data_IF_954536581949
#
_entry.id   IF_954536581949
#
_cell.length_a   1.000
_cell.length_b   1.000
_cell.length_c   1.000
_cell.angle_alpha   90.00
_cell.angle_beta   90.00
_cell.angle_gamma   90.00
#
_symmetry.space_group_name_H-M   'P 1'
#
loop_
_entity.id
_entity.type
_entity.pdbx_description
1 polymer ?
#
# COMPACT_ATOMS: atom_id res chain seq x y z
N UNK A 1 28.06 25.97 26.83
CA UNK A 1 27.08 26.65 26.77
C UNK A 1 25.85 26.61 27.84
N UNK A 2 25.04 27.24 28.16
CA UNK A 2 24.05 27.10 28.69
C UNK A 2 22.77 26.45 28.17
N UNK A 3 22.26 25.28 28.14
CA UNK A 3 21.00 24.86 27.85
C UNK A 3 19.84 25.30 28.06
N UNK A 4 18.73 25.64 27.27
CA UNK A 4 17.46 26.43 27.16
C UNK A 4 16.72 25.16 28.48
N UNK A 5 15.48 24.86 29.03
CA UNK A 5 14.77 24.32 29.63
C UNK A 5 14.58 23.27 28.89
N UNK A 6 14.13 23.79 27.83
CA UNK A 6 13.57 22.44 26.31
C UNK A 6 14.85 21.90 26.24
N UNK A 7 15.79 22.28 26.01
CA UNK A 7 17.28 21.46 25.13
C UNK A 7 17.41 20.59 26.37
N UNK A 8 17.20 20.88 27.84
CA UNK A 8 17.60 20.21 28.77
C UNK A 8 16.18 18.83 28.69
N UNK A 9 15.21 19.31 28.72
CA UNK A 9 14.26 18.48 28.68
C UNK A 9 14.20 17.13 27.47
N UNK A 10 14.83 17.71 26.04
CA UNK A 10 15.25 16.64 25.01
C UNK A 10 16.38 16.12 25.51
N UNK A 11 17.44 16.58 25.94
CA UNK A 11 18.31 16.08 26.35
C UNK A 11 18.29 14.82 27.22
N UNK A 12 17.28 14.75 28.26
CA UNK A 12 17.16 13.79 28.93
C UNK A 12 16.13 12.73 28.72
N UNK A 13 15.58 12.80 27.60
CA UNK A 13 14.71 12.16 26.58
C UNK A 13 15.70 11.29 26.04
N UNK A 14 16.13 11.85 25.18
CA UNK A 14 17.53 11.11 24.50
C UNK A 14 18.28 10.24 25.31
N UNK A 15 19.03 10.76 26.45
CA UNK A 15 19.29 9.42 27.33
C UNK A 15 18.86 8.81 27.53
N UNK A 16 17.59 8.70 27.95
CA UNK A 16 16.70 7.56 28.33
C UNK A 16 16.29 6.96 27.24
N UNK A 17 16.38 7.59 26.02
CA UNK A 17 16.17 6.57 24.63
C UNK A 17 17.33 5.64 24.47
N UNK A 18 18.57 6.32 24.49
CA UNK A 18 19.55 5.96 24.48
C UNK A 18 19.85 4.35 25.17
N UNK A 19 19.81 4.50 26.59
CA UNK A 19 19.72 3.33 27.06
C UNK A 19 19.09 2.30 26.98
N UNK A 20 17.61 2.71 26.03
CA UNK A 20 16.89 1.75 26.12
C UNK A 20 17.09 1.10 24.75
N UNK A 21 17.80 1.74 23.92
CA UNK A 21 18.14 0.96 23.01
C UNK A 21 19.45 0.16 23.15
N UNK A 22 20.30 0.61 23.63
CA UNK A 22 21.85 -0.34 23.74
C UNK A 22 21.20 -1.42 24.67
N UNK A 23 20.54 -1.36 25.15
CA UNK A 23 20.18 -2.80 25.99
C UNK A 23 18.98 -3.51 24.90
N UNK A 24 18.63 -3.37 24.05
CA UNK A 24 18.13 -3.66 23.03
C UNK A 24 19.06 -4.06 21.99
N UNK A 25 19.82 -3.23 21.77
CA UNK A 25 21.17 -3.68 20.75
C UNK A 25 22.16 -4.98 21.23
N UNK A 26 22.59 -5.07 22.40
CA UNK A 26 23.26 -5.82 23.43
C UNK A 26 22.73 -7.22 23.46
N UNK A 27 21.35 -7.10 23.58
CA UNK A 27 20.10 -8.58 23.31
C UNK A 27 20.57 -9.03 22.01
N UNK A 28 21.26 -10.73 22.11
CA UNK A 28 21.53 -10.89 20.96
C UNK A 28 19.66 -11.31 20.44
N UNK A 29 19.53 -11.32 19.21
CA UNK A 29 18.28 -11.48 18.60
C UNK A 29 18.39 -13.25 18.67
N UNK A 30 16.92 -13.74 19.46
CA UNK A 30 16.60 -15.12 19.52
C UNK A 30 16.66 -15.91 18.13
N UNK A 31 17.91 -16.75 17.81
CA UNK A 31 17.15 -17.07 16.65
C UNK A 31 15.92 -17.82 16.42
N UNK A 32 15.60 -17.48 15.11
CA UNK A 32 13.67 -17.73 14.73
C UNK A 32 13.01 -16.13 15.23
N UNK A 33 13.78 -15.29 15.82
CA UNK A 33 12.96 -13.79 15.66
C UNK A 33 13.03 -12.98 13.69
N UNK A 34 13.28 -13.12 13.09
CA UNK A 34 12.88 -12.93 11.94
C UNK A 34 11.84 -13.83 11.76
N UNK A 35 11.66 -15.34 11.47
CA UNK A 35 10.26 -15.76 11.36
C UNK A 35 9.25 -14.96 12.33
N UNK A 36 9.34 -14.59 13.72
CA UNK A 36 7.90 -13.90 14.32
C UNK A 36 7.49 -13.18 13.81
N UNK A 37 8.91 -11.88 13.23
CA UNK A 37 8.76 -10.33 12.68
C UNK A 37 7.98 -10.80 11.41
N UNK A 38 8.31 -12.10 10.40
CA UNK A 38 7.61 -12.08 9.53
C UNK A 38 6.31 -12.63 9.32
N UNK A 39 5.90 -13.53 10.46
CA UNK A 39 3.88 -13.66 10.73
C UNK A 39 3.60 -12.58 11.06
N UNK A 40 4.76 -11.53 11.80
CA UNK A 40 3.87 -10.26 12.13
C UNK A 40 3.49 -9.73 10.95
N UNK A 41 3.90 -9.23 9.97
CA UNK A 41 4.31 -8.84 8.80
C UNK A 41 3.14 -9.45 8.45
N UNK A 42 2.76 -10.41 8.07
CA UNK A 42 2.14 -10.99 7.05
C UNK A 42 0.69 -10.98 7.62
N UNK A 43 0.47 -11.46 9.07
CA UNK A 43 -0.80 -10.84 10.16
C UNK A 43 -1.44 -9.48 9.50
N UNK A 44 -0.39 -8.86 9.84
CA UNK A 44 -0.78 -7.11 9.36
C UNK A 44 -1.35 -6.62 8.03
N UNK A 45 -0.61 -7.91 6.99
CA UNK A 45 -0.26 -7.71 5.50
C UNK A 45 -2.22 -8.23 5.19
N UNK A 46 -2.20 -9.51 5.73
CA UNK A 46 -3.64 -9.93 6.08
C UNK A 46 -5.19 -8.98 6.30
N UNK A 47 -4.73 -8.54 7.18
CA UNK A 47 -5.45 -6.95 7.51
C UNK A 47 -5.71 -6.12 6.39
N UNK A 48 -4.59 -5.46 5.99
CA UNK A 48 -4.44 -4.34 4.88
C UNK A 48 -5.13 -4.60 4.01
N UNK A 49 -4.95 -6.39 3.29
CA UNK A 49 -5.45 -6.53 2.21
C UNK A 49 -7.11 -6.75 2.42
N UNK A 50 -7.48 -7.16 3.29
CA UNK A 50 -9.01 -7.34 3.74
C UNK A 50 -9.62 -6.30 3.69
N UNK A 51 -9.05 -5.22 4.49
CA UNK A 51 -9.52 -3.66 4.52
C UNK A 51 -9.57 -3.00 3.48
N UNK A 52 -8.73 -3.47 2.39
CA UNK A 52 -8.36 -2.71 0.72
C UNK A 52 -9.63 -3.12 0.55
N UNK A 53 -9.49 -4.31 0.05
CA UNK A 53 -10.88 -5.52 -1.06
C UNK A 53 -12.45 -5.07 -0.42
N UNK A 54 -11.89 -5.29 1.23
CA UNK A 54 -13.91 -5.06 1.45
C UNK A 54 -15.06 -4.25 1.10
N UNK A 55 -14.43 -3.14 0.72
CA UNK A 55 -15.41 -2.15 -0.10
C UNK A 55 -15.26 -2.44 -1.16
N UNK A 56 -14.80 -2.38 -1.86
CA UNK A 56 -15.20 -3.37 -3.41
C UNK A 56 -16.20 -4.26 -3.57
N UNK A 57 -16.06 -4.89 -2.70
CA UNK A 57 -16.87 -6.11 -2.65
C UNK A 57 -18.08 -6.03 -1.82
N UNK A 58 -18.72 -4.98 -0.89
CA UNK A 58 -19.76 -4.59 -0.49
C UNK A 58 -20.76 -3.07 -0.92
N UNK A 59 -19.96 -2.89 -2.14
CA UNK A 59 -20.52 -1.42 -2.78
C UNK A 59 -21.33 -1.64 -3.05
N UNK A 60 -22.55 -2.30 -3.62
CA UNK A 60 -23.70 -2.65 -4.02
C UNK A 60 -24.62 -2.96 -2.76
N UNK A 61 -24.35 -3.53 -1.16
CA UNK A 61 -24.90 -4.07 0.00
C UNK A 61 -25.31 -2.03 0.21
N UNK A 62 -23.94 -1.28 1.13
CA UNK A 62 -24.20 -0.33 0.85
C UNK A 62 -24.66 1.01 -0.04
N UNK A 63 -24.26 1.06 -1.06
CA UNK A 63 -24.71 1.82 -2.19
C UNK A 63 -26.61 1.83 -1.75
N UNK A 64 -26.93 0.47 -2.52
CA UNK A 64 -29.05 0.21 -2.19
C UNK A 64 -28.99 0.82 -0.74
N UNK A 65 -28.73 0.51 0.38
CA UNK A 65 -29.03 0.51 1.37
C UNK A 65 -28.68 2.19 2.29
N UNK A 66 -28.03 3.03 1.60
CA UNK A 66 -27.54 4.48 2.29
C UNK A 66 -28.43 5.40 0.79
N UNK A 67 -28.45 5.04 -0.32
CA UNK A 67 -28.50 6.01 -1.80
C UNK A 67 -30.11 5.61 -1.64
N UNK A 68 -30.07 4.26 -2.65
CA UNK A 68 -31.70 3.82 -2.78
C UNK A 68 -32.84 3.90 -1.92
N UNK A 69 -32.39 2.80 -0.86
CA UNK A 69 -33.56 3.01 0.08
C UNK A 69 -33.49 3.96 1.18
N UNK A 70 -32.31 4.64 0.95
CA UNK A 70 -32.26 5.64 2.44
C UNK A 70 -32.21 7.18 1.56
N UNK A 71 -31.48 8.12 2.62
CA UNK A 71 -31.25 9.76 2.20
C UNK A 71 -30.01 10.18 2.33
N UNK A 72 -29.44 10.68 1.49
CA UNK A 72 -28.27 10.96 1.60
C UNK A 72 -28.42 12.77 0.67
N UNK A 73 -27.75 13.34 1.51
CA UNK A 73 -27.89 14.98 1.00
C UNK A 73 -29.56 15.45 1.32
N UNK A 74 -30.89 15.05 1.80
CA UNK A 74 -31.62 15.40 1.82
C UNK A 74 -32.69 14.06 0.59
N UNK A 75 -32.25 13.51 -0.26
CA UNK A 75 -32.75 13.17 -1.74
C UNK A 75 -32.11 11.65 -1.42
N UNK A 76 -33.13 10.88 -2.02
CA UNK A 76 -32.73 9.48 -2.56
C UNK A 76 -32.29 9.52 -3.91
N UNK A 77 -31.39 8.22 -3.99
CA UNK A 77 -30.61 7.95 -5.75
C UNK A 77 -30.89 7.18 -6.55
N UNK A 78 -30.70 7.34 -7.81
CA UNK A 78 -30.51 5.69 -8.01
C UNK A 78 -29.18 5.09 -7.94
N UNK A 79 -28.86 3.47 -8.55
CA UNK A 79 -27.72 3.04 -8.08
C UNK A 79 -26.56 3.77 -8.49
N UNK A 80 -26.90 3.94 -10.08
CA UNK A 80 -26.01 4.88 -10.96
C UNK A 80 -25.59 6.23 -10.24
N UNK A 81 -26.28 6.84 -9.96
CA UNK A 81 -26.53 8.10 -9.36
C UNK A 81 -25.51 8.57 -7.61
N UNK A 82 -26.35 7.18 -7.02
CA UNK A 82 -25.66 6.50 -5.76
C UNK A 82 -23.86 6.07 -5.80
N UNK A 83 -23.61 5.58 -6.78
CA UNK A 83 -22.41 4.67 -7.16
C UNK A 83 -21.44 6.06 -7.61
N UNK A 84 -22.04 6.84 -8.32
CA UNK A 84 -20.92 8.15 -8.76
C UNK A 84 -20.72 8.82 -7.94
N UNK A 85 -22.12 9.64 -6.98
CA UNK A 85 -21.98 10.29 -6.25
C UNK A 85 -20.64 9.73 -4.87
N UNK A 86 -20.87 8.46 -4.64
CA UNK A 86 -19.85 7.80 -3.65
C UNK A 86 -18.21 7.47 -4.25
N UNK A 87 -18.40 7.32 -5.43
CA UNK A 87 -16.97 7.31 -6.20
C UNK A 87 -16.35 8.70 -5.85
N UNK A 88 -16.97 9.78 -6.65
CA UNK A 88 -16.79 11.04 -6.44
C UNK A 88 -16.60 11.68 -4.97
N UNK A 89 -17.26 11.42 -3.58
CA UNK A 89 -17.03 11.71 -2.68
C UNK A 89 -15.22 10.39 -2.29
N UNK A 90 -15.24 9.79 -2.53
CA UNK A 90 -13.83 8.97 -2.30
C UNK A 90 -12.68 9.18 -2.77
N UNK A 91 -12.69 10.27 -3.56
CA UNK A 91 -11.82 10.94 -3.94
C UNK A 91 -11.51 11.65 -3.00
N UNK A 92 -11.83 12.46 -2.07
CA UNK A 92 -11.56 13.23 -0.96
C UNK A 92 -11.09 12.29 0.42
N UNK A 93 -11.55 10.61 0.04
CA UNK A 93 -10.73 9.56 1.04
C UNK A 93 -9.33 9.54 0.84
N UNK A 94 -9.12 9.43 -0.96
CA UNK A 94 -7.61 9.43 -1.48
C UNK A 94 -6.51 11.16 -1.02
N UNK A 95 -7.46 11.76 -1.11
CA UNK A 95 -6.63 13.25 -0.57
C UNK A 95 -6.06 13.44 0.68
N UNK A 96 -7.24 12.63 1.62
CA UNK A 96 -6.68 12.37 2.82
C UNK A 96 -5.60 11.25 3.42
N UNK A 97 -5.51 10.13 2.39
CA UNK A 97 -4.47 9.20 2.25
C UNK A 97 -3.10 9.81 1.96
N UNK A 98 -3.08 10.88 1.09
CA UNK A 98 -1.89 11.69 0.68
C UNK A 98 -1.30 12.34 2.04
N UNK A 99 -2.30 12.53 2.94
CA UNK A 99 -1.70 12.94 4.23
C UNK A 99 -0.82 11.49 5.00
N UNK A 100 -0.93 10.50 4.79
CA UNK A 100 -0.34 9.28 5.45
C UNK A 100 0.99 9.35 5.73
N UNK A 101 1.83 10.25 4.31
CA UNK A 101 3.20 9.86 4.43
C UNK A 101 3.85 10.38 5.85
N UNK A 102 3.09 11.59 5.88
CA UNK A 102 3.73 12.65 6.41
C UNK A 102 4.03 12.10 8.18
N UNK A 103 2.82 11.09 8.49
CA UNK A 103 2.71 10.73 9.63
C UNK A 103 4.37 9.16 9.65
N UNK A 104 4.12 8.43 8.71
CA UNK A 104 4.76 7.38 8.18
C UNK A 104 6.52 7.79 7.90
N UNK A 105 6.80 9.45 7.69
CA UNK A 105 7.64 9.22 7.68
C UNK A 105 8.48 9.90 9.08
N UNK A 106 7.33 9.74 10.42
CA UNK A 106 8.23 9.61 11.68
C UNK A 106 8.53 8.52 12.22
N UNK A 107 8.73 7.16 11.24
CA UNK A 107 9.32 6.07 11.37
C UNK A 107 10.81 6.07 11.69
N UNK A 108 11.49 7.41 10.86
CA UNK A 108 12.98 7.65 10.57
C UNK A 108 13.34 8.21 12.14
N UNK A 109 12.00 8.94 12.92
CA UNK A 109 12.40 9.37 14.53
C UNK A 109 12.13 8.47 15.30
N UNK A 110 11.09 8.10 15.36
CA UNK A 110 10.37 7.41 16.68
C UNK A 110 10.44 6.24 16.39
N UNK A 111 11.29 5.19 15.62
CA UNK A 111 11.24 3.95 15.36
C UNK A 111 10.05 3.29 14.37
N UNK A 112 10.10 2.00 14.00
CA UNK A 112 9.53 1.50 13.40
C UNK A 112 8.40 0.74 13.87
N UNK A 113 7.83 0.37 14.90
CA UNK A 113 7.69 -0.34 15.99
C UNK A 113 6.38 0.25 15.90
N UNK A 114 6.76 1.74 16.57
CA UNK A 114 5.15 2.43 17.14
C UNK A 114 4.04 2.70 15.64
N UNK A 115 5.24 2.95 15.07
CA UNK A 115 3.68 3.70 13.75
C UNK A 115 3.40 2.22 13.39
N UNK A 116 4.02 0.43 13.48
CA UNK A 116 3.34 -0.57 12.36
C UNK A 116 2.12 -0.55 13.87
N UNK A 117 2.46 -0.76 14.89
CA UNK A 117 0.97 -0.60 16.04
C UNK A 117 0.00 0.12 15.57
N UNK A 118 0.31 1.56 15.66
CA UNK A 118 -0.35 2.85 15.24
C UNK A 118 -0.86 2.63 13.92
N UNK A 119 -0.34 1.94 13.37
CA UNK A 119 -1.34 1.91 11.73
C UNK A 119 -2.25 0.63 11.90
N UNK A 120 -1.64 -0.07 12.28
CA UNK A 120 -2.74 -1.39 12.66
C UNK A 120 -3.57 -1.26 13.11
N UNK A 121 -3.53 -0.44 14.62
CA UNK A 121 -4.37 0.57 15.34
C UNK A 121 -5.94 0.58 14.84
N UNK A 122 -5.58 1.80 13.80
CA UNK A 122 -6.27 2.41 12.83
C UNK A 122 -7.17 1.85 11.91
N UNK A 123 -6.57 0.85 10.89
CA UNK A 123 -7.45 0.06 10.23
C UNK A 123 -8.06 -0.70 10.90
N UNK A 124 -8.08 -1.45 11.84
CA UNK A 124 -8.54 -1.96 13.08
C UNK A 124 -10.05 -1.50 13.55
N UNK A 125 -9.75 0.19 14.16
CA UNK A 125 -10.78 0.69 14.39
C UNK A 125 -11.47 1.36 13.55
N UNK A 126 -10.97 2.06 12.14
CA UNK A 126 -11.89 2.20 10.92
C UNK A 126 -12.71 1.21 10.57
N UNK A 127 -12.51 -0.28 10.47
CA UNK A 127 -13.27 -1.35 9.95
C UNK A 127 -14.22 -1.20 11.34
N UNK A 128 -14.16 -1.36 12.43
CA UNK A 128 -15.22 -1.12 13.88
C UNK A 128 -15.94 0.01 13.50
N UNK A 129 -15.48 0.98 13.05
CA UNK A 129 -16.71 2.35 12.64
C UNK A 129 -17.09 1.62 11.71
N UNK A 130 -17.19 0.78 10.39
CA UNK A 130 -17.95 1.03 9.46
C UNK A 130 -18.84 -0.34 9.79
N UNK A 131 -18.88 -1.30 10.77
CA UNK A 131 -19.57 -2.00 11.22
C UNK A 131 -20.34 -1.41 12.17
N UNK A 132 -20.43 -0.39 12.78
CA UNK A 132 -21.31 0.12 13.85
C UNK A 132 -22.23 1.31 13.15
N UNK A 133 -21.73 1.65 11.96
CA UNK A 133 -22.33 2.35 11.10
C UNK A 133 -23.58 2.57 10.52
N UNK A 134 -24.60 3.67 11.26
CA UNK A 134 -25.79 3.17 10.85
C UNK A 134 -25.70 4.60 9.98
N UNK A 135 -25.41 5.46 9.40
CA UNK A 135 -25.68 6.38 8.32
C UNK A 135 -24.66 6.78 7.73
N UNK A 136 -24.67 7.02 6.00
CA UNK A 136 -23.50 6.88 5.10
C UNK A 136 -22.49 8.48 5.88
N UNK A 137 -22.79 9.23 6.42
CA UNK A 137 -21.48 10.07 6.81
C UNK A 137 -20.32 9.29 7.93
N UNK A 138 -21.28 8.01 8.31
CA UNK A 138 -20.29 7.15 9.72
C UNK A 138 -19.65 6.55 8.81
N UNK A 139 -20.17 5.99 7.85
CA UNK A 139 -19.19 5.10 7.10
C UNK A 139 -18.23 5.38 6.37
N UNK A 140 -18.11 6.96 5.96
CA UNK A 140 -17.31 7.57 5.10
C UNK A 140 -15.93 7.92 5.91
N UNK A 141 -16.72 8.28 7.45
CA UNK A 141 -15.39 8.43 8.17
C UNK A 141 -14.58 6.62 8.71
N UNK A 142 -15.51 5.67 9.14
CA UNK A 142 -14.70 4.74 9.05
C UNK A 142 -14.21 4.37 7.63
N UNK A 143 -14.32 4.43 6.25
CA UNK A 143 -13.81 4.43 5.38
C UNK A 143 -12.10 4.91 5.23
N UNK A 144 -12.61 6.31 5.74
CA UNK A 144 -11.59 7.47 5.45
C UNK A 144 -10.64 6.88 6.41
N UNK A 145 -11.01 6.52 7.63
CA UNK A 145 -9.88 6.03 8.52
C UNK A 145 -9.13 4.73 7.92
N UNK A 146 -9.82 4.02 7.76
CA UNK A 146 -8.98 2.61 7.24
C UNK A 146 -8.11 3.49 6.07
N UNK A 147 -8.52 3.95 5.14
CA UNK A 147 -7.57 4.61 3.89
C UNK A 147 -6.40 4.93 4.46
N UNK A 148 -6.38 6.22 5.61
CA UNK A 148 -5.84 6.51 6.03
C UNK A 148 -4.42 5.78 6.67
N UNK A 149 -5.14 4.52 7.18
CA UNK A 149 -3.85 4.28 8.00
C UNK A 149 -3.24 2.86 7.49
N UNK A 150 -3.52 2.33 6.33
CA UNK A 150 -3.08 1.27 5.57
C UNK A 150 -1.58 1.46 5.51
N UNK A 151 -1.14 0.48 6.31
CA UNK A 151 0.61 -0.40 6.67
C UNK A 151 1.37 -0.49 5.51
N UNK A 152 1.10 -0.66 4.27
CA UNK A 152 1.93 -1.32 3.27
C UNK A 152 3.00 -1.18 3.27
N UNK A 153 3.73 0.80 2.98
CA UNK A 153 4.66 0.76 3.54
C UNK A 153 5.66 0.71 3.79
N UNK A 154 5.12 0.76 5.67
CA UNK A 154 5.72 -0.11 6.51
C UNK A 154 6.28 -1.62 6.89
N UNK A 155 5.34 -2.17 6.56
CA UNK A 155 5.93 -3.57 5.98
C UNK A 155 6.58 -4.10 5.01
N UNK A 156 6.74 -3.33 3.77
CA UNK A 156 8.48 -2.73 2.84
C UNK A 156 9.18 -2.95 3.73
N UNK A 157 9.08 -1.53 4.59
CA UNK A 157 10.52 -0.88 5.12
C UNK A 157 10.76 -2.33 6.32
N UNK A 158 10.10 -2.75 6.92
CA UNK A 158 10.93 -4.14 7.75
C UNK A 158 11.29 -5.19 7.10
N UNK A 159 10.99 -5.96 5.85
CA UNK A 159 11.49 -6.55 4.96
C UNK A 159 12.77 -5.99 4.49
N UNK A 160 12.73 -5.12 3.97
CA UNK A 160 13.92 -4.37 3.06
C UNK A 160 15.28 -4.34 4.86
N UNK A 161 14.63 -3.60 5.91
CA UNK A 161 15.94 -4.01 6.84
C UNK A 161 16.41 -5.17 7.44
N UNK A 162 15.31 -6.20 7.79
CA UNK A 162 15.33 -7.46 8.01
C UNK A 162 15.99 -8.38 7.78
N UNK A 163 15.12 -8.68 6.26
CA UNK A 163 15.62 -9.69 5.24
C UNK A 163 17.13 -9.73 4.83
N UNK A 164 17.31 -11.04 4.66
CA UNK A 164 19.21 -11.18 3.98
C UNK A 164 18.52 -10.27 2.35
N UNK A 165 19.82 -9.76 2.00
CA UNK A 165 19.69 -9.56 0.76
C UNK A 165 19.60 -10.05 -0.65
N UNK A 166 19.80 -11.00 -0.35
CA UNK A 166 19.84 -12.23 -1.59
C UNK A 166 18.66 -13.10 -1.79
N UNK A 167 17.29 -12.78 -0.82
CA UNK A 167 16.61 -13.26 -0.50
C UNK A 167 15.48 -12.43 -0.74
N UNK A 168 15.77 -11.14 -0.25
CA UNK A 168 14.34 -9.73 0.08
C UNK A 168 13.29 -10.09 -1.03
N UNK A 169 13.23 -10.12 -2.41
CA UNK A 169 12.27 -10.12 -3.20
C UNK A 169 11.77 -11.25 -2.74
N UNK A 170 11.86 -12.58 -2.98
CA UNK A 170 11.62 -13.67 -2.64
C UNK A 170 10.72 -13.61 -1.42
N UNK A 171 11.47 -13.20 -0.27
CA UNK A 171 10.75 -13.27 1.07
C UNK A 171 9.32 -12.03 1.14
N UNK A 172 9.74 -10.85 0.35
CA UNK A 172 8.55 -9.97 -0.04
C UNK A 172 7.23 -10.32 -0.67
N UNK A 173 8.05 -11.26 -1.88
CA UNK A 173 6.92 -11.85 -2.31
C UNK A 173 5.86 -13.12 -2.07
N UNK A 174 6.11 -13.74 -0.69
CA UNK A 174 5.61 -14.64 0.14
C UNK A 174 4.90 -14.32 0.68
N UNK A 175 5.36 -13.07 1.23
CA UNK A 175 4.43 -12.38 2.50
C UNK A 175 3.37 -11.67 1.42
N UNK A 176 3.57 -11.11 0.30
CA UNK A 176 2.74 -10.00 0.01
C UNK A 176 1.19 -11.45 -0.82
N UNK A 177 2.30 -12.20 -1.20
CA UNK A 177 1.30 -13.65 -2.05
C UNK A 177 0.32 -14.05 -1.06
N UNK A 178 0.63 -14.56 -0.10
CA UNK A 178 0.12 -15.12 1.03
C UNK A 178 -1.38 -14.35 1.62
N UNK A 179 -0.72 -12.70 1.69
CA UNK A 179 -1.56 -11.76 2.41
C UNK A 179 -2.40 -11.79 1.30
N UNK A 180 -2.63 -11.60 0.00
CA UNK A 180 -3.15 -11.37 -1.21
C UNK A 180 -4.53 -12.36 -1.11
N UNK A 181 -3.76 -13.87 -0.79
CA UNK A 181 -4.60 -14.75 -0.93
C UNK A 181 -5.79 -15.10 0.25
N UNK A 182 -5.61 -13.97 1.57
CA UNK A 182 -6.53 -13.38 2.46
C UNK A 182 -7.93 -12.74 1.78
N UNK A 183 -7.86 -12.39 0.85
CA UNK A 183 -8.76 -11.98 -0.24
C UNK A 183 -9.80 -13.20 -0.07
N UNK A 184 -10.06 -14.19 -0.08
CA UNK A 184 -10.91 -15.36 -0.48
C UNK A 184 -11.74 -15.54 0.91
N UNK A 185 -11.09 -14.90 2.43
CA UNK A 185 -11.82 -14.97 3.55
C UNK A 185 -13.43 -13.82 2.87
N UNK A 186 -13.17 -12.97 2.24
CA UNK A 186 -14.45 -11.91 1.75
C UNK A 186 -16.00 -12.98 1.38
N UNK A 187 -15.29 -13.31 0.00
CA UNK A 187 -16.45 -14.15 -0.28
C UNK A 187 -17.01 -15.38 1.16
N UNK A 188 -16.27 -16.02 1.61
CA UNK A 188 -16.36 -16.95 2.55
C UNK A 188 -17.48 -16.11 3.49
N UNK A 189 -16.94 -14.80 4.08
CA UNK A 189 -17.29 -14.04 5.24
C UNK A 189 -18.80 -13.84 4.68
N UNK A 190 -19.07 -13.20 3.11
CA UNK A 190 -20.30 -13.12 2.71
C UNK A 190 -21.40 -14.29 2.79
N UNK A 191 -20.96 -15.26 2.35
CA UNK A 191 -21.96 -16.50 2.52
C UNK A 191 -22.24 -16.79 4.20
N UNK A 192 -21.17 -16.92 4.86
CA UNK A 192 -21.43 -17.60 6.69
C UNK A 192 -21.64 -16.52 7.08
N UNK A 193 -21.53 -14.69 7.52
CA UNK A 193 -22.06 -13.70 7.80
C UNK A 193 -22.96 -12.80 7.76
N UNK A 194 -23.38 -13.01 6.38
CA UNK A 194 -24.45 -12.69 5.92
C UNK A 194 -25.73 -13.42 5.02
N UNK A 195 -25.70 -14.69 4.91
CA UNK A 195 -26.33 -15.52 4.96
C UNK A 195 -27.68 -15.33 3.54
N UNK A 196 -26.76 -14.53 2.67
CA UNK A 196 -27.55 -14.09 1.40
C UNK A 196 -28.65 -12.71 1.40
N UNK A 197 -28.36 -11.91 2.87
CA UNK A 197 -29.35 -10.98 3.15
C UNK A 197 -28.16 -10.17 2.80
N UNK A 198 -28.24 -9.01 1.89
CA UNK A 198 -27.52 -8.15 1.93
C UNK A 198 -27.49 -7.10 3.20
N UNK A 199 -28.93 -7.07 3.74
CA UNK A 199 -29.21 -5.88 4.71
C UNK A 199 -27.67 -5.74 6.07
N UNK A 200 -27.36 -7.67 6.15
CA UNK A 200 -26.17 -7.95 6.95
C UNK A 200 -24.77 -7.93 6.73
N UNK A 201 -24.75 -6.51 5.65
CA UNK A 201 -23.24 -6.39 5.36
C UNK A 201 -22.17 -6.28 5.92
N UNK A 202 -22.71 -5.21 7.24
CA UNK A 202 -21.45 -4.85 8.48
C UNK A 202 -21.19 -5.94 9.16
N UNK A 203 -21.96 -7.25 9.32
CA UNK A 203 -21.50 -8.49 10.09
C UNK A 203 -19.96 -8.63 9.27
N UNK A 204 -19.67 -8.19 8.14
CA UNK A 204 -17.91 -8.63 7.13
C UNK A 204 -17.31 -8.19 8.38
N UNK A 205 -17.45 -7.06 8.39
CA UNK A 205 -16.53 -5.83 8.72
C UNK A 205 -15.90 -5.77 10.34
N UNK A 206 -17.29 -6.86 11.26
CA UNK A 206 -16.50 -7.13 12.35
C UNK A 206 -15.77 -7.90 12.99
N UNK A 207 -15.77 -8.98 11.59
CA UNK A 207 -14.43 -10.29 12.23
C UNK A 207 -12.96 -9.09 11.75
N UNK A 208 -12.87 -8.72 10.86
CA UNK A 208 -11.59 -8.15 10.55
C UNK A 208 -11.22 -7.13 11.61
N UNK A 209 -11.94 -6.09 12.06
CA UNK A 209 -12.02 -5.19 12.82
C UNK A 209 -11.73 -5.86 14.26
N UNK A 210 -12.06 -6.76 14.58
CA UNK A 210 -12.30 -7.11 16.36
C UNK A 210 -10.35 -8.38 16.17
N UNK A 211 -10.25 -9.42 15.09
CA UNK A 211 -9.11 -9.46 14.82
C UNK A 211 -7.85 -8.51 14.40
N UNK A 212 -7.69 -7.31 13.96
CA UNK A 212 -6.83 -6.62 13.51
C UNK A 212 -6.77 -5.86 15.27
N UNK A 213 -7.43 -5.47 16.02
CA UNK A 213 -7.13 -5.33 17.66
C UNK A 213 -6.28 -6.25 18.23
N UNK A 214 -6.62 -7.36 18.07
CA UNK A 214 -5.65 -8.94 18.45
C UNK A 214 -4.47 -8.36 17.51
N UNK A 215 -4.10 -8.90 16.15
CA UNK A 215 -3.26 -7.94 15.62
C UNK A 215 -2.16 -7.18 16.40
N UNK A 216 -2.70 -5.97 16.60
CA UNK A 216 -1.90 -4.89 16.75
C UNK A 216 -1.63 -4.71 18.23
N UNK A 217 -2.05 -5.73 19.47
CA UNK A 217 -1.90 -6.30 20.78
C UNK A 217 -0.55 -7.25 20.11
N UNK A 218 -0.29 -8.30 19.32
CA UNK A 218 0.59 -9.33 19.03
C UNK A 218 1.75 -8.18 18.76
N UNK A 219 1.57 -7.18 17.78
CA UNK A 219 2.51 -6.43 17.30
C UNK A 219 2.98 -5.63 18.34
N UNK A 220 2.47 -5.26 19.65
CA UNK A 220 2.64 -4.54 20.27
C UNK A 220 3.76 -5.16 21.19
N UNK A 221 3.27 -6.20 21.66
CA UNK A 221 4.36 -7.42 22.55
C UNK A 221 5.38 -7.80 22.26
N UNK A 222 5.13 -8.74 20.77
CA UNK A 222 6.41 -9.48 19.94
C UNK A 222 7.28 -8.40 19.54
N UNK A 223 6.65 -7.16 18.91
CA UNK A 223 6.83 -6.32 17.48
C UNK A 223 8.52 -6.09 18.23
N UNK A 224 9.42 -5.51 17.40
CA UNK A 224 10.77 -5.11 17.69
C UNK A 224 10.97 -4.10 16.57
N UNK A 225 11.77 -2.60 17.04
CA UNK A 225 12.55 -1.75 16.07
C UNK A 225 13.62 -2.77 15.38
N UNK A 226 13.82 -2.20 14.19
CA UNK A 226 14.56 -3.07 13.21
C UNK A 226 16.16 -2.73 13.57
N UNK A 227 16.11 -3.69 13.53
CA UNK A 227 18.08 -3.68 14.10
C UNK A 227 18.90 -2.88 12.78
N UNK A 228 18.84 -2.53 11.67
CA UNK A 228 19.38 -1.19 10.81
C UNK A 228 18.60 0.05 11.84
N UNK A 229 17.66 0.47 12.42
CA UNK A 229 17.09 1.96 13.02
C UNK A 229 17.81 1.72 14.25
N UNK A 230 17.88 0.94 14.96
CA UNK A 230 18.48 0.53 16.37
C UNK A 230 20.07 1.11 16.38
N UNK A 231 20.74 0.26 15.45
CA UNK A 231 22.14 0.48 15.34
C UNK A 231 22.26 1.65 14.57
N UNK A 232 21.70 2.50 13.70
CA UNK A 232 22.11 4.04 13.65
C UNK A 232 21.67 5.15 14.70
N UNK A 233 20.84 4.45 15.32
CA UNK A 233 20.26 5.47 16.11
C UNK A 233 21.07 5.21 17.62
N UNK A 234 21.50 4.35 17.79
CA UNK A 234 22.64 4.30 18.81
C UNK A 234 23.95 4.95 18.51
N UNK A 235 24.34 4.53 17.22
CA UNK A 235 25.74 5.55 16.78
C UNK A 235 25.12 7.26 16.85
N UNK A 236 23.98 7.63 16.55
CA UNK A 236 23.66 9.30 16.49
C UNK A 236 23.91 9.42 18.29
N UNK A 237 22.89 8.63 18.93
CA UNK A 237 22.85 8.75 20.23
C UNK A 237 24.35 8.74 21.08
N UNK A 238 25.00 8.20 20.76
CA UNK A 238 26.69 7.76 21.12
C UNK A 238 27.07 9.11 21.11
N UNK A 239 26.80 10.10 20.26
CA UNK A 239 27.44 11.31 20.04
C UNK A 239 27.15 12.07 21.34
N UNK A 240 27.97 12.91 22.14
CA UNK A 240 27.15 14.06 23.15
C UNK A 240 26.52 15.05 22.62
N UNK A 241 25.29 15.24 23.33
CA UNK A 241 23.91 15.77 23.10
C UNK A 241 24.74 17.67 22.79
N UNK A 242 25.62 18.07 23.34
CA UNK A 242 26.33 19.48 23.22
C UNK A 242 26.60 19.41 21.74
N UNK A 243 27.66 18.48 21.51
CA UNK A 243 28.41 18.32 19.95
C UNK A 243 27.52 18.07 18.57
N UNK A 244 25.64 17.35 18.72
CA UNK A 244 25.20 16.89 17.96
C UNK A 244 24.22 18.48 17.40
N UNK A 245 24.33 19.30 19.01
CA UNK A 245 23.79 20.64 19.06
C UNK A 245 24.60 21.28 17.94
N UNK A 246 25.76 21.70 18.22
CA UNK A 246 26.58 22.48 17.57
C UNK A 246 26.79 21.90 15.84
N UNK A 247 26.81 20.40 15.80
CA UNK A 247 26.62 20.04 14.75
C UNK A 247 25.33 20.62 13.55
N UNK A 248 24.45 20.24 14.04
CA UNK A 248 23.02 21.05 13.68
C UNK A 248 22.96 22.68 13.51
N UNK A 249 23.90 23.46 14.22
CA UNK A 249 23.97 24.78 14.07
C UNK A 249 25.19 25.11 13.12
N UNK A 250 25.73 24.84 13.35
CA UNK A 250 27.51 24.77 12.15
C UNK A 250 26.55 24.21 10.66
N UNK A 251 25.93 23.44 10.78
CA UNK A 251 24.91 23.01 9.05
C UNK A 251 23.99 23.92 9.04
N UNK A 252 23.31 24.81 9.82
CA UNK A 252 22.52 25.68 9.33
C UNK A 252 23.15 26.65 8.63
N UNK A 253 24.28 27.40 9.81
CA UNK A 253 24.91 28.50 9.80
C UNK A 253 25.61 28.34 7.81
N UNK A 254 26.26 27.02 7.92
CA UNK A 254 26.64 26.84 5.96
C UNK A 254 25.97 26.93 5.03
N UNK A 255 24.50 26.67 5.50
CA UNK A 255 23.40 26.52 4.29
C UNK A 255 23.17 25.08 4.10
N UNK A 256 24.04 24.00 4.34
CA UNK A 256 23.95 22.55 4.28
C UNK A 256 22.35 22.18 5.06
N UNK A 257 21.53 22.57 3.81
CA UNK A 257 20.86 21.67 4.63
C UNK A 257 20.73 20.65 4.95
N UNK A 258 20.48 20.14 6.54
CA UNK A 258 20.34 18.69 6.66
C UNK A 258 19.91 18.26 5.72
N UNK A 259 20.61 16.68 5.55
CA UNK A 259 19.19 15.49 4.84
C UNK A 259 18.11 15.51 5.65
N UNK A 260 16.77 16.21 5.86
CA UNK A 260 16.11 16.45 6.26
C UNK A 260 14.98 15.32 5.85
N UNK A 261 15.10 14.22 6.74
CA UNK A 261 14.35 13.29 6.44
C UNK A 261 12.95 13.60 6.46
N UNK A 262 11.95 13.77 5.44
CA UNK A 262 10.64 14.49 5.03
C UNK A 262 10.18 14.36 4.12
N UNK A 263 8.93 14.64 3.99
CA UNK A 263 8.09 14.09 2.45
C UNK A 263 8.79 15.04 1.30
N UNK A 264 9.49 16.36 1.93
CA UNK A 264 9.05 17.50 1.30
C UNK A 264 10.78 17.62 0.53
N UNK A 265 11.57 17.36 1.62
CA UNK A 265 13.00 17.22 1.30
C UNK A 265 13.06 15.70 0.18
N UNK A 266 12.06 14.91 -0.04
CA UNK A 266 12.54 13.77 -0.36
C UNK A 266 11.83 14.25 -1.61
N UNK A 267 10.80 15.03 -2.35
CA UNK A 267 10.47 15.44 -3.14
C UNK A 267 11.18 15.88 -4.23
N UNK A 268 11.98 17.17 -3.10
CA UNK A 268 13.17 18.09 -4.00
C UNK A 268 13.79 16.74 -4.54
N UNK A 269 14.42 15.90 -3.67
CA UNK A 269 15.47 14.71 -4.21
C UNK A 269 14.99 14.22 -5.16
N UNK A 270 14.10 13.37 -5.31
CA UNK A 270 13.06 13.35 -6.46
C UNK A 270 13.35 13.86 -8.17
N UNK A 271 12.80 15.46 -7.97
CA UNK A 271 12.29 16.27 -8.97
C UNK A 271 14.25 16.84 -9.46
N UNK A 272 15.38 16.59 -8.70
CA UNK A 272 16.48 16.96 -9.28
C UNK A 272 17.45 15.67 -9.46
N UNK A 273 17.44 14.70 -9.42
CA UNK A 273 17.55 13.07 -9.93
C UNK A 273 16.64 12.89 -11.18
N UNK A 274 17.05 13.07 -12.50
CA UNK A 274 16.60 12.36 -13.37
C UNK A 274 16.12 11.43 -13.86
N UNK A 275 17.12 10.10 -13.30
CA UNK A 275 16.72 8.70 -13.19
C UNK A 275 15.44 8.34 -12.41
N UNK A 276 15.73 8.71 -11.25
CA UNK A 276 14.46 8.94 -10.21
C UNK A 276 12.91 9.55 -10.69
N UNK A 277 13.04 10.64 -11.14
CA UNK A 277 12.19 11.03 -11.37
C UNK A 277 11.45 10.92 -12.84
N UNK A 278 12.18 10.08 -13.53
CA UNK A 278 11.70 9.28 -14.88
C UNK A 278 11.00 7.98 -14.53
N UNK A 279 11.39 7.12 -13.52
CA UNK A 279 10.86 6.21 -12.63
C UNK A 279 9.42 6.07 -11.95
N UNK A 280 9.52 7.82 -11.15
CA UNK A 280 8.58 7.97 -10.31
C UNK A 280 7.25 8.16 -11.75
N UNK A 281 7.40 9.34 -12.61
CA UNK A 281 6.79 9.68 -14.04
C UNK A 281 5.91 8.41 -14.67
N UNK A 282 6.80 6.90 -14.93
CA UNK A 282 6.38 5.89 -15.23
C UNK A 282 5.47 5.48 -14.15
N UNK A 283 5.90 5.18 -12.79
CA UNK A 283 4.98 4.75 -11.90
C UNK A 283 3.83 5.09 -11.80
N UNK A 284 3.82 6.74 -11.81
CA UNK A 284 2.69 7.92 -11.64
C UNK A 284 1.62 7.09 -12.79
N UNK A 285 2.03 6.62 -14.26
CA UNK A 285 0.70 6.34 -15.00
C UNK A 285 0.53 5.35 -15.06
N UNK A 286 1.43 4.22 -14.65
CA UNK A 286 1.08 2.56 -14.37
C UNK A 286 -0.15 2.59 -13.33
N UNK A 287 0.22 3.54 -11.87
CA UNK A 287 -0.77 3.44 -10.95
C UNK A 287 -2.31 4.24 -11.29
N UNK A 288 -1.99 4.66 -12.19
CA UNK A 288 -3.59 5.70 -12.80
C UNK A 288 -3.95 4.12 -12.77
N UNK A 289 -4.13 3.40 -13.36
CA UNK A 289 -4.49 2.34 -14.09
C UNK A 289 -5.45 1.05 -12.56
N UNK A 290 -5.04 1.36 -11.57
CA UNK A 290 -5.61 0.90 -10.55
C UNK A 290 -6.85 1.35 -10.17
N UNK A 291 -8.09 2.40 -10.86
CA UNK A 291 -9.00 2.44 -10.88
C UNK A 291 -10.06 1.60 -12.00
N UNK A 292 -9.56 0.87 -13.01
CA UNK A 292 -10.10 -0.54 -13.69
C UNK A 292 -10.33 -1.51 -12.65
N UNK A 293 -9.10 -1.64 -11.60
CA UNK A 293 -9.48 -2.40 -10.61
C UNK A 293 -10.57 -2.44 -9.84
N UNK A 294 -11.01 -1.25 -9.35
CA UNK A 294 -12.11 -0.83 -8.29
C UNK A 294 -13.37 -1.11 -8.35
N UNK A 295 -13.47 -1.09 -10.42
CA UNK A 295 -14.47 -1.78 -10.79
C UNK A 295 -15.24 -3.17 -11.22
N UNK A 296 -14.03 -3.91 -11.24
CA UNK A 296 -14.10 -5.51 -11.38
C UNK A 296 -15.71 -6.06 -11.17
N UNK A 297 -16.53 -5.80 -10.11
CA UNK A 297 -17.53 -6.21 -9.88
C UNK A 297 -18.55 -5.94 -10.81
N UNK A 298 -18.62 -4.46 -10.82
CA UNK A 298 -19.61 -3.80 -11.24
C UNK A 298 -19.68 -4.03 -12.87
N UNK A 299 -18.09 -4.54 -13.62
CA UNK A 299 -18.06 -4.96 -15.06
C UNK A 299 -18.88 -6.32 -15.39
N UNK A 300 -18.25 -7.06 -14.19
CA UNK A 300 -18.83 -8.55 -14.41
C UNK A 300 -20.89 -8.21 -14.21
N UNK A 301 -21.01 -7.68 -13.28
CA UNK A 301 -22.34 -7.27 -12.86
C UNK A 301 -23.62 -6.57 -14.33
N UNK A 302 -22.33 -5.53 -14.85
CA UNK A 302 -23.77 -5.05 -16.38
C UNK A 302 -23.67 -5.81 -17.12
N UNK A 303 -22.06 -6.82 -17.44
CA UNK A 303 -22.53 -7.65 -18.35
C UNK A 303 -23.37 -8.66 -18.18
N UNK A 304 -23.82 -8.91 -17.36
CA UNK A 304 -25.54 -10.01 -17.02
C UNK A 304 -24.85 -11.11 -16.41
N UNK A 305 -23.56 -11.31 -15.75
CA UNK A 305 -23.16 -12.10 -14.79
C UNK A 305 -23.96 -12.38 -13.35
N UNK A 306 -24.38 -13.51 -13.16
CA UNK A 306 -25.03 -13.45 -11.76
C UNK A 306 -24.07 -13.47 -10.49
N UNK A 307 -25.47 -13.80 -9.23
CA UNK A 307 -24.50 -12.83 -7.83
C UNK A 307 -22.83 -14.23 -7.80
N UNK A 308 -23.89 -15.57 -8.35
CA UNK A 308 -23.15 -16.95 -8.00
C UNK A 308 -21.81 -16.54 -8.88
N UNK A 309 -22.52 -16.66 -9.96
CA UNK A 309 -21.12 -16.40 -10.95
C UNK A 309 -19.94 -15.36 -10.82
N UNK A 310 -20.50 -14.26 -9.95
CA UNK A 310 -19.11 -13.27 -9.82
C UNK A 310 -18.78 -13.65 -8.39
N UNK A 311 -19.09 -14.46 -7.28
CA UNK A 311 -18.79 -15.10 -6.48
C UNK A 311 -17.90 -16.37 -6.89
N UNK A 312 -18.05 -16.80 -7.44
CA UNK A 312 -17.21 -18.01 -8.18
C UNK A 312 -15.95 -17.37 -8.78
N UNK A 313 -15.74 -16.52 -9.69
CA UNK A 313 -14.99 -15.86 -9.77
C UNK A 313 -14.07 -15.15 -8.67
N UNK A 314 -14.75 -14.44 -7.98
CA UNK A 314 -14.22 -14.18 -6.76
C UNK A 314 -12.94 -14.80 -5.72
N UNK A 315 -13.63 -16.53 -6.04
CA UNK A 315 -12.79 -17.56 -5.39
C UNK A 315 -12.09 -17.46 -6.06
N UNK A 316 -11.54 -17.54 -7.34
CA UNK A 316 -9.99 -17.68 -8.37
C UNK A 316 -9.27 -16.74 -8.41
N UNK A 317 -9.61 -15.88 -8.48
CA UNK A 317 -8.51 -14.47 -8.32
C UNK A 317 -7.38 -14.71 -7.34
N UNK A 318 -7.92 -14.68 -6.35
CA UNK A 318 -7.07 -14.24 -5.30
C UNK A 318 -5.73 -15.97 -5.15
N UNK A 319 -5.83 -16.93 -5.25
CA UNK A 319 -5.29 -17.84 -5.49
C UNK A 319 -4.13 -17.50 -7.15
N UNK A 320 -4.66 -16.76 -8.35
CA UNK A 320 -4.08 -17.01 -9.17
C UNK A 320 -2.97 -15.37 -8.68
N UNK A 321 -3.81 -14.89 -8.26
CA UNK A 321 -2.77 -13.76 -7.92
C UNK A 321 -1.58 -13.88 -6.91
N UNK A 322 -2.17 -14.92 -5.82
CA UNK A 322 -1.36 -15.51 -4.59
C UNK A 322 0.14 -15.76 -5.56
N UNK A 323 0.12 -17.18 -6.67
CA UNK A 323 0.64 -17.55 -7.23
C UNK A 323 1.46 -16.81 -8.08
N UNK A 324 1.27 -15.63 -9.04
CA UNK A 324 1.52 -15.01 -9.71
C UNK A 324 2.71 -14.23 -8.76
N UNK A 325 2.46 -13.91 -7.70
CA UNK A 325 3.54 -12.58 -6.94
C UNK A 325 4.28 -13.32 -6.36
N UNK A 326 4.13 -14.76 -6.02
CA UNK A 326 5.64 -15.26 -5.57
C UNK A 326 6.00 -15.85 -6.17
N UNK A 327 5.87 -16.30 -7.17
CA UNK A 327 6.48 -16.58 -8.65
C UNK A 327 7.41 -15.52 -9.11
N UNK A 328 6.39 -13.87 -8.78
CA UNK A 328 7.28 -13.01 -9.50
C UNK A 328 8.86 -12.85 -8.19
N UNK A 329 9.02 -12.88 -6.87
CA UNK A 329 9.75 -13.00 -5.91
C UNK A 329 11.44 -14.25 -6.92
N UNK A 330 10.48 -15.19 -6.84
CA UNK A 330 11.51 -16.13 -7.36
C UNK A 330 12.63 -15.42 -8.42
N UNK A 331 11.72 -14.96 -9.52
CA UNK A 331 12.26 -14.73 -10.85
C UNK A 331 12.86 -13.16 -10.71
N UNK A 332 12.41 -12.25 -9.60
CA UNK A 332 12.88 -10.73 -9.80
C UNK A 332 14.61 -11.40 -9.41
N UNK A 333 14.69 -12.04 -8.26
CA UNK A 333 16.10 -12.69 -7.60
C UNK A 333 17.03 -13.46 -8.61
N UNK A 334 16.21 -14.02 -9.59
CA UNK A 334 17.69 -15.04 -10.51
C UNK A 334 17.41 -13.68 -11.99
N UNK A 335 16.30 -13.37 -12.70
CA UNK A 335 16.52 -12.36 -14.16
C UNK A 335 16.57 -10.55 -13.57
N UNK A 336 16.55 -10.23 -11.90
CA UNK A 336 16.06 -9.16 -12.72
C UNK A 336 15.13 -8.20 -11.92
N UNK A 337 14.85 -7.34 -11.24
CA UNK A 337 13.77 -6.23 -11.00
C UNK A 337 13.17 -6.28 -12.17
N UNK A 338 13.72 -5.45 -13.03
CA UNK A 338 13.28 -4.65 -14.40
C UNK A 338 12.90 -5.71 -15.47
N UNK A 339 13.52 -6.33 -15.57
CA UNK A 339 13.07 -7.91 -16.96
C UNK A 339 11.98 -8.78 -16.21
N UNK A 340 11.28 -8.34 -14.28
CA UNK A 340 10.16 -8.70 -13.90
C UNK A 340 8.93 -8.16 -14.24
N UNK A 341 9.21 -7.04 -13.76
CA UNK A 341 7.92 -5.80 -14.49
C UNK A 341 7.77 -5.95 -15.70
N UNK A 342 8.96 -5.79 -16.61
CA UNK A 342 8.15 -6.05 -18.23
C UNK A 342 7.72 -6.84 -18.33
N UNK A 343 8.05 -8.19 -17.70
CA UNK A 343 7.50 -9.40 -18.15
C UNK A 343 5.83 -9.63 -17.84
N UNK A 344 5.53 -9.39 -15.94
CA UNK A 344 4.17 -9.07 -15.73
C UNK A 344 3.62 -7.95 -16.29
N UNK A 345 3.99 -7.13 -16.49
CA UNK A 345 3.32 -5.63 -17.21
C UNK A 345 2.82 -6.03 -18.33
N UNK A 346 3.28 -6.78 -19.12
CA UNK A 346 2.61 -7.01 -20.38
C UNK A 346 1.78 -8.04 -20.12
N UNK A 347 1.86 -9.08 -19.53
CA UNK A 347 0.93 -9.97 -18.52
C UNK A 347 -0.63 -9.48 -17.93
N UNK A 348 0.31 -8.12 -17.27
CA UNK A 348 -1.25 -7.15 -16.93
C UNK A 348 -2.11 -6.87 -17.91
N UNK A 349 -1.53 -6.34 -18.87
CA UNK A 349 -2.11 -5.77 -20.01
C UNK A 349 -2.77 -6.56 -20.83
N UNK A 350 -2.27 -7.89 -21.52
CA UNK A 350 -3.11 -8.67 -22.44
C UNK A 350 -3.75 -9.58 -21.21
N UNK A 351 -4.24 -9.54 -20.03
CA UNK A 351 -5.18 -10.63 -18.87
C UNK A 351 -6.15 -9.38 -18.85
N UNK A 352 -6.08 -8.29 -18.87
CA UNK A 352 -6.92 -7.53 -18.65
C UNK A 352 -7.64 -7.45 -19.97
N UNK A 353 -7.59 -7.17 -21.08
CA UNK A 353 -8.32 -7.38 -22.14
C UNK A 353 -9.10 -8.51 -22.22
N UNK A 354 -8.39 -10.10 -22.24
CA UNK A 354 -8.33 -11.40 -21.77
C UNK A 354 -9.96 -11.28 -21.01
N UNK A 355 -9.87 -10.59 -19.76
CA UNK A 355 -10.62 -10.52 -18.33
C UNK A 355 -12.20 -9.91 -19.27
N UNK A 356 -11.89 -8.69 -19.82
CA UNK A 356 -13.29 -8.02 -20.85
C UNK A 356 -13.60 -8.83 -21.31
N UNK A 357 -12.89 -9.26 -22.58
CA UNK A 357 -13.77 -10.62 -23.57
C UNK A 357 -14.22 -11.69 -22.72
N UNK A 358 -13.43 -12.04 -21.89
CA UNK A 358 -14.58 -13.45 -20.85
C UNK A 358 -15.47 -13.32 -20.34
N UNK A 359 -15.78 -11.95 -20.01
CA UNK A 359 -16.32 -11.29 -18.74
C UNK A 359 -18.07 -11.13 -19.77
N UNK A 360 -17.58 -10.25 -21.11
CA UNK A 360 -18.36 -9.93 -21.94
C UNK A 360 -19.66 -10.78 -22.67
N UNK A 361 -18.05 -12.08 -23.02
CA UNK A 361 -19.09 -13.24 -23.79
C UNK A 361 -19.50 -14.21 -22.72
N UNK A 362 -19.34 -14.25 -21.15
CA UNK A 362 -20.16 -14.70 -20.45
C UNK A 362 -19.20 -15.99 -20.79
N UNK A 363 -18.09 -15.99 -20.78
CA UNK A 363 -17.08 -17.18 -20.04
C UNK A 363 -17.77 -18.06 -19.04
N UNK A 364 -16.75 -19.28 -18.52
CA UNK A 364 -16.93 -19.81 -17.41
C UNK A 364 -16.19 -18.77 -16.20
N UNK A 365 -17.13 -18.51 -15.41
CA UNK A 365 -16.84 -17.87 -14.09
C UNK A 365 -15.10 -18.18 -13.68
N UNK A 366 -14.81 -19.07 -13.99
CA UNK A 366 -13.26 -19.58 -13.52
C UNK A 366 -12.45 -19.25 -14.06
N UNK A 367 -12.67 -18.84 -15.60
CA UNK A 367 -11.60 -17.99 -16.53
C UNK A 367 -11.53 -16.69 -15.97
N UNK A 368 -12.88 -16.04 -16.24
CA UNK A 368 -12.54 -14.70 -16.00
C UNK A 368 -11.90 -14.55 -14.13
N UNK A 369 -12.28 -15.32 -13.41
CA UNK A 369 -11.60 -14.92 -12.14
C UNK A 369 -10.44 -15.08 -12.49
N UNK A 370 -9.62 -16.13 -13.38
CA UNK A 370 -8.31 -16.39 -13.79
C UNK A 370 -6.92 -15.25 -14.56
N UNK A 371 -8.17 -14.77 -15.70
CA UNK A 371 -7.74 -13.47 -15.86
C UNK A 371 -7.81 -12.00 -15.21
N UNK A 372 -8.54 -12.36 -14.33
CA UNK A 372 -8.63 -10.90 -13.46
C UNK A 372 -7.63 -11.23 -12.55
N UNK A 373 -7.46 -12.45 -11.87
CA UNK A 373 -6.28 -12.72 -11.13
C UNK A 373 -5.09 -12.36 -11.28
N UNK A 374 -4.93 -12.70 -12.63
CA UNK A 374 -3.51 -12.61 -13.41
C UNK A 374 -2.83 -10.93 -13.78
N UNK A 375 -4.17 -9.96 -13.87
CA UNK A 375 -4.47 -8.78 -14.05
C UNK A 375 -3.72 -7.76 -12.94
N UNK A 376 -4.48 -8.40 -11.71
CA UNK A 376 -4.42 -8.01 -10.44
C UNK A 376 -3.04 -8.08 -9.60
N UNK A 377 -2.28 -9.66 -10.53
CA UNK A 377 -1.22 -10.10 -9.95
C UNK A 377 0.24 -9.21 -10.77
N UNK A 378 -0.33 -9.25 -11.97
CA UNK A 378 0.76 -8.50 -12.66
C UNK A 378 0.63 -7.04 -12.08
N UNK A 379 -0.39 -6.50 -12.03
CA UNK A 379 0.01 -4.97 -11.83
C UNK A 379 0.33 -4.75 -10.27
N UNK A 380 0.06 -5.52 -9.48
CA UNK A 380 1.00 -5.32 -8.34
C UNK A 380 2.28 -5.64 -8.40
N UNK A 381 2.77 -6.71 -8.71
CA UNK A 381 4.16 -6.96 -9.02
C UNK A 381 4.74 -5.67 -9.91
N UNK A 382 4.51 -5.45 -10.92
CA UNK A 382 4.58 -4.15 -11.31
C UNK A 382 4.82 -3.07 -10.01
N UNK A 383 3.71 -2.25 -9.80
CA UNK A 383 4.01 -1.20 -8.84
C UNK A 383 4.81 -1.65 -7.81
N UNK A 384 4.71 -2.84 -6.83
CA UNK A 384 5.57 -3.15 -5.56
C UNK A 384 7.37 -2.99 -6.62
N UNK A 385 7.61 -3.47 -7.31
CA UNK A 385 8.68 -3.50 -8.08
C UNK A 385 9.25 -2.37 -8.16
N UNK A 386 8.49 -1.86 -8.80
CA UNK A 386 9.32 -0.29 -9.02
C UNK A 386 8.97 0.73 -7.77
N UNK A 387 8.68 0.18 -6.72
CA UNK A 387 8.88 0.99 -5.63
C UNK A 387 10.46 0.29 -5.00
N UNK A 388 10.62 -1.31 -5.23
CA UNK A 388 11.79 -1.78 -4.62
C UNK A 388 13.00 -0.80 -5.86
N UNK A 389 12.62 -0.59 -6.87
CA UNK A 389 14.15 0.08 -7.48
C UNK A 389 14.35 1.24 -7.34
N UNK A 390 13.03 2.13 -6.93
CA UNK A 390 13.63 3.74 -6.21
C UNK A 390 13.95 3.45 -4.70
N UNK A 391 13.94 2.85 -3.98
CA UNK A 391 14.61 2.37 -2.72
C UNK A 391 15.91 2.07 -2.73
N UNK A 392 16.18 1.32 -3.90
CA UNK A 392 17.39 0.67 -4.79
C UNK A 392 18.50 2.09 -5.49
N UNK A 393 17.81 2.84 -5.43
CA UNK A 393 18.59 3.59 -5.96
C UNK A 393 18.91 4.99 -5.06
N UNK A 394 18.26 5.17 -3.78
CA UNK A 394 18.29 5.91 -2.72
C UNK A 394 19.16 5.87 -1.51
N UNK A 395 20.12 6.79 -1.31
CA UNK A 395 20.82 6.37 0.24
C UNK A 395 19.64 5.85 1.35
N UNK A 396 20.21 4.80 2.35
CA UNK A 396 19.70 4.37 3.26
C UNK A 396 18.96 5.35 4.47
N UNK A 397 19.61 6.60 4.51
CA UNK A 397 19.06 7.23 5.51
C UNK A 397 17.67 7.91 5.06
N UNK A 398 17.42 8.38 3.92
CA UNK A 398 15.94 9.20 3.19
C UNK A 398 14.83 7.88 2.60
N UNK A 399 15.29 6.83 2.53
CA UNK A 399 14.48 5.47 1.94
C UNK A 399 13.03 5.51 2.35
N UNK A 400 12.57 6.05 4.00
CA UNK A 400 11.04 5.87 4.40
C UNK A 400 10.43 7.11 3.57
N UNK A 401 11.53 8.29 3.44
CA UNK A 401 10.75 9.29 2.76
C UNK A 401 10.73 9.55 1.23
N UNK A 402 11.31 8.63 0.90
CA UNK A 402 11.15 8.51 -0.66
C UNK A 402 9.91 7.62 -0.76
N UNK A 403 9.78 6.43 -0.37
CA UNK A 403 8.33 5.79 -0.46
C UNK A 403 7.91 6.96 0.11
N UNK A 404 7.50 7.75 0.77
CA UNK A 404 6.23 8.59 1.75
C UNK A 404 5.69 9.59 0.39
N UNK A 405 7.16 10.10 -0.12
CA UNK A 405 6.81 10.88 -1.19
C UNK A 405 6.41 10.65 -2.20
N UNK A 406 6.84 9.00 -2.82
CA UNK A 406 6.33 8.25 -3.83
C UNK A 406 4.65 8.32 -4.11
N UNK A 407 4.40 8.11 -2.36
CA UNK A 407 2.85 7.49 -2.21
C UNK A 407 2.23 8.80 -2.23
N UNK A 408 2.33 9.58 -2.20
CA UNK A 408 2.24 11.03 -2.72
C UNK A 408 1.55 11.69 -4.33
N UNK A 409 2.85 11.32 -4.79
CA UNK A 409 2.62 11.75 -6.36
C UNK A 409 2.04 10.49 -7.02
N UNK A 410 2.08 9.02 -6.12
CA UNK A 410 1.30 7.95 -6.98
C UNK A 410 -0.28 8.58 -6.63
N UNK A 411 -0.58 9.15 -5.50
CA UNK A 411 -1.87 9.29 -5.41
C UNK A 411 -2.73 10.30 -6.22
N UNK A 412 -1.88 11.24 -6.91
CA UNK A 412 -2.01 12.11 -7.76
C UNK A 412 -2.40 11.33 -9.06
N UNK A 413 -1.80 10.67 -9.59
CA UNK A 413 -1.96 9.64 -10.81
C UNK A 413 -3.39 8.57 -10.38
N UNK A 414 -3.42 8.54 -9.23
CA UNK A 414 -4.86 7.71 -9.30
C UNK A 414 -5.86 8.71 -9.15
N UNK A 415 -5.76 9.73 -8.73
CA UNK A 415 -6.96 10.78 -8.96
C UNK A 415 -7.19 10.88 -10.06
N UNK A 416 -6.25 11.33 -11.26
CA UNK A 416 -6.05 11.42 -12.61
C UNK A 416 -6.88 10.34 -12.95
N UNK A 417 -6.91 8.90 -12.78
CA UNK A 417 -7.84 7.60 -13.06
C UNK A 417 -8.75 7.80 -12.61
N UNK A 418 -9.46 7.89 -10.98
CA UNK A 418 -10.72 8.47 -10.99
C UNK A 418 -11.68 9.26 -11.74
N UNK A 419 -11.01 10.69 -12.17
CA UNK A 419 -11.52 11.69 -12.82
C UNK A 419 -12.40 11.03 -14.31
N UNK A 420 -11.15 10.49 -14.58
CA UNK A 420 -10.79 9.88 -16.17
C UNK A 420 -12.42 8.57 -16.30
N UNK A 421 -11.77 8.09 -15.33
CA UNK A 421 -13.03 6.54 -15.52
C UNK A 421 -14.74 7.07 -15.30
N UNK A 422 -14.61 8.32 -14.37
CA UNK A 422 -15.76 8.81 -13.83
C UNK A 422 -17.00 9.58 -14.64
N UNK A 423 -15.47 10.57 -15.39
CA UNK A 423 -16.29 11.12 -17.02
C UNK A 423 -16.44 9.87 -17.87
N UNK A 424 -15.75 9.14 -18.36
CA UNK A 424 -15.60 8.16 -19.17
C UNK A 424 -17.14 7.78 -19.43
N UNK A 425 -17.74 6.90 -18.00
CA UNK A 425 -18.66 6.14 -17.78
C UNK A 425 -19.82 7.24 -17.77
N UNK A 426 -19.73 7.99 -18.48
CA UNK A 426 -21.10 9.47 -18.86
C UNK A 426 -21.29 8.85 -20.34
N UNK A 427 -20.23 8.77 -21.10
CA UNK A 427 -20.49 8.82 -22.44
C UNK A 427 -20.41 7.27 -23.33
N UNK A 428 -19.44 6.57 -22.37
CA UNK A 428 -18.90 5.08 -22.36
C UNK A 428 -19.66 3.50 -21.20
N UNK A 429 -19.27 2.67 -21.77
CA UNK A 429 -19.50 1.75 -20.93
C UNK A 429 -18.95 2.06 -20.24
N UNK A 430 -18.94 1.26 -18.81
CA UNK A 430 -17.64 0.72 -18.01
C UNK A 430 -16.89 -0.37 -18.14
N UNK A 431 -16.61 -1.25 -18.87
CA UNK A 431 -16.05 -2.10 -19.61
C UNK A 431 -15.25 -1.39 -20.56
N UNK A 432 -15.53 -0.16 -21.40
CA UNK A 432 -15.07 0.24 -22.65
C UNK A 432 -14.22 1.00 -22.11
N UNK A 433 -14.45 1.74 -21.14
CA UNK A 433 -14.54 2.78 -20.52
C UNK A 433 -12.50 2.86 -19.58
N UNK A 434 -12.99 1.48 -18.98
CA UNK A 434 -11.78 0.84 -18.21
C UNK A 434 -10.37 0.62 -19.36
N UNK A 435 -10.89 -0.35 -19.94
CA UNK A 435 -10.23 -0.83 -21.52
C UNK A 435 -9.31 -0.02 -21.51
N UNK A 436 -9.67 0.92 -22.90
CA UNK A 436 -9.55 2.13 -23.09
C UNK A 436 -8.82 2.65 -21.97
N UNK A 437 -8.67 2.99 -21.07
CA UNK A 437 -7.63 3.91 -19.91
C UNK A 437 -6.32 2.95 -19.52
N UNK A 438 -6.60 2.04 -18.70
CA UNK A 438 -6.03 1.08 -18.46
C UNK A 438 -4.85 0.18 -19.35
N UNK A 439 -5.42 -0.16 -20.39
CA UNK A 439 -4.58 -1.04 -21.20
C UNK A 439 -3.43 0.08 -21.86
N UNK A 440 -3.45 0.92 -22.15
CA UNK A 440 -2.61 1.89 -22.57
C UNK A 440 -1.74 2.38 -21.26
N UNK A 441 -2.51 2.56 -20.44
CA UNK A 441 -1.29 3.12 -19.17
C UNK A 441 -0.09 2.26 -18.92
N UNK A 442 -0.94 1.01 -18.66
CA UNK A 442 -0.13 0.03 -18.40
C UNK A 442 1.59 -0.51 -18.88
N UNK A 443 1.07 -0.67 -20.57
CA UNK A 443 1.63 -0.97 -21.87
C UNK A 443 2.39 0.33 -22.12
N UNK A 444 2.25 1.28 -21.77
CA UNK A 444 3.11 2.74 -22.24
C UNK A 444 4.28 2.58 -21.25
N UNK A 445 3.54 2.42 -19.93
CA UNK A 445 4.81 2.25 -18.79
C UNK A 445 5.69 1.25 -18.77
N UNK A 446 4.64 0.16 -19.26
CA UNK A 446 5.96 -1.11 -19.08
C UNK A 446 7.22 -0.91 -20.90
N UNK A 447 6.69 0.00 -21.82
CA UNK A 447 7.65 0.14 -22.76
C UNK A 447 8.59 1.06 -22.28
N UNK A 448 8.23 1.99 -21.63
CA UNK A 448 9.09 3.46 -20.89
C UNK A 448 10.02 2.97 -19.99
N UNK A 449 9.87 1.91 -19.19
CA UNK A 449 10.47 1.32 -18.12
C UNK A 449 11.35 0.19 -18.24
N UNK A 450 11.19 -0.41 -19.88
CA UNK A 450 12.16 -1.12 -20.42
C UNK A 450 13.40 -0.39 -21.16
N UNK A 451 12.90 1.22 -21.56
CA UNK A 451 13.65 1.54 -22.49
C UNK A 451 14.50 2.86 -21.70
N UNK A 452 13.99 3.00 -20.27
CA UNK A 452 14.60 4.14 -19.51
C UNK A 452 15.15 4.14 -17.84
N UNK A 453 14.68 2.73 -17.77
CA UNK A 453 14.89 2.53 -16.14
C UNK A 453 16.51 1.49 -16.46
N UNK A 454 17.03 1.80 -15.70
CA UNK A 454 18.17 0.33 -15.57
C UNK A 454 18.00 -0.39 -14.12
N UNK A 455 18.47 -2.05 -14.62
CA UNK A 455 18.34 -2.58 -14.00
C UNK A 455 19.20 -2.45 -12.53
N UNK A 456 18.39 -2.98 -11.39
CA UNK A 456 19.51 -2.50 -10.11
C UNK A 456 19.46 -4.11 -9.35
N UNK A 457 19.33 -5.03 -9.60
CA UNK A 457 19.88 -6.09 -9.44
C UNK A 457 21.42 -6.68 -9.27
N UNK A 458 21.46 -6.29 -8.10
CA UNK A 458 23.10 -6.97 -7.15
C UNK A 458 23.68 -5.58 -7.28
N UNK A 459 23.03 -4.21 -6.74
CA UNK A 459 23.81 -3.32 -6.47
C UNK A 459 23.82 -2.87 -4.44
N UNK A 460 25.30 -2.13 -4.73
CA UNK A 460 26.03 -2.57 -3.20
C UNK A 460 25.07 -1.25 -2.90
N UNK A 461 24.32 -1.41 -2.12
CA UNK A 461 23.27 0.25 -1.20
C UNK A 461 24.55 0.53 -0.47
N UNK A 462 25.63 -0.11 -0.04
CA UNK A 462 26.10 0.47 0.95
C UNK A 462 27.36 1.83 0.12
N UNK A 463 27.54 1.30 -0.62
CA UNK A 463 28.03 2.67 -1.59
C UNK A 463 27.69 3.49 -1.82
N UNK A 464 26.00 3.70 -2.33
CA UNK A 464 25.37 4.95 -2.59
C UNK A 464 25.69 5.67 -1.36
N UNK A 465 26.74 6.55 -1.12
CA UNK A 465 27.09 7.62 0.00
C UNK A 465 26.39 8.95 -0.52
N UNK A 466 26.48 8.80 -1.82
CA UNK A 466 26.05 10.49 -2.50
C UNK A 466 26.01 9.97 -4.10
N UNK A 467 24.74 10.31 -4.35
CA UNK A 467 24.48 10.30 -5.77
C UNK A 467 25.00 11.82 -6.23
N UNK A 468 25.84 12.04 -6.65
CA UNK A 468 26.36 13.37 -6.49
C UNK A 468 26.12 13.60 -8.31
N UNK A 469 25.27 14.78 -8.24
CA UNK A 469 25.64 15.60 -9.69
C UNK A 469 24.53 14.79 -10.53
#
# INVERSE_FOLDING_TARGET
MTLTKKQEREKRREEKQYRKLCVTAEKERRKGYLLVILALILLVDILDNLTTSMSGNMTSCFITEFFVNGQVFGRSYTYEEGLSLHNTISILGYALSLLSPFYKALADKFGRKPLFVFSTFGMAVGLLIIYFCKSYPVFLIGSFTTSFFLGHDIQILYILEEAPSNRRATIYSIVKGLGGLSSILIPMMRTSLMHNDATLWRNVYRLPGLCGLGIMLLVLIFGKDTHVYVDKRVQELSVPYEERLQRRQAEKDAGKAEHKSGVIPAMKYIFRHKELRVLILIKLLFDAAIVAMTNFESIMHKAGMTTAEITTAEFYFPVIYCVSVMLSGVLADHIGRKKTIVLFGSICAVAFVLFIISTNSLWQPRLVGLFYGLYLGGYWIGRDYMEIISTEMVPTGIRASIIGAEGLLVGVGMAIGYIFINVGILFLPIWLTCLIFAVPCVTISTILLFLKVKETKDVDYEAITDLDA
#
